data_IF_433607976107
#
_entry.id   IF_433607976107
#
_cell.length_a   1.000
_cell.length_b   1.000
_cell.length_c   1.000
_cell.angle_alpha   90.00
_cell.angle_beta   90.00
_cell.angle_gamma   90.00
#
_symmetry.space_group_name_H-M   'P 1'
#
loop_
_entity.id
_entity.type
_entity.pdbx_description
1 polymer ?
#
# COMPACT_ATOMS: atom_id res chain seq x y z
N UNK A 1 -12.57 14.47 -23.25
CA UNK A 1 -10.79 15.08 -23.12
C UNK A 1 -10.69 16.02 -24.32
N UNK A 2 -10.71 17.13 -24.25
CA UNK A 2 -10.98 17.82 -25.41
C UNK A 2 -9.86 17.68 -26.43
N UNK A 3 -10.28 18.13 -27.76
CA UNK A 3 -9.03 18.09 -29.15
C UNK A 3 -8.40 18.73 -28.66
N UNK A 4 -7.12 18.41 -29.02
CA UNK A 4 -5.69 19.86 -29.02
C UNK A 4 -5.49 20.41 -30.21
N UNK A 5 -6.56 20.32 -30.94
CA UNK A 5 -6.97 21.29 -32.58
C UNK A 5 -7.88 22.34 -32.65
N UNK A 6 -9.11 21.62 -32.14
CA UNK A 6 -9.88 22.95 -32.04
C UNK A 6 -11.15 22.93 -30.26
N UNK A 7 -10.38 22.06 -29.66
CA UNK A 7 -11.19 22.06 -28.06
C UNK A 7 -12.51 20.96 -27.64
N UNK A 8 -12.94 20.43 -29.02
CA UNK A 8 -14.29 20.21 -28.64
C UNK A 8 -13.83 18.59 -28.04
N UNK A 9 -15.67 18.71 -27.11
CA UNK A 9 -15.53 17.45 -26.29
C UNK A 9 -15.20 16.34 -26.52
N UNK A 10 -15.23 16.05 -27.70
CA UNK A 10 -15.70 14.38 -28.17
C UNK A 10 -15.13 14.04 -28.95
N UNK A 11 -14.53 12.48 -28.78
CA UNK A 11 -13.15 11.81 -30.00
C UNK A 11 -14.33 10.24 -29.50
N UNK A 12 -13.61 9.83 -31.15
CA UNK A 12 -14.13 8.63 -31.34
C UNK A 12 -12.49 7.93 -31.28
N UNK A 13 -12.22 7.00 -30.58
CA UNK A 13 -10.85 5.83 -30.83
C UNK A 13 -10.99 5.07 -31.89
N UNK A 14 -9.93 5.11 -33.05
CA UNK A 14 -10.19 4.64 -34.16
C UNK A 14 -9.02 3.31 -33.87
N UNK A 15 -8.04 3.21 -32.81
CA UNK A 15 -7.15 2.20 -32.87
C UNK A 15 -6.87 1.98 -31.20
N UNK A 16 -6.60 0.96 -30.62
CA UNK A 16 -6.05 0.77 -29.31
C UNK A 16 -4.85 -0.14 -29.34
N UNK A 17 -3.56 -0.07 -29.15
CA UNK A 17 -2.64 -1.34 -28.78
C UNK A 17 -2.15 -0.66 -27.66
N UNK A 18 -1.81 -1.78 -27.09
CA UNK A 18 -0.35 -2.23 -25.63
C UNK A 18 0.97 -1.77 -26.21
N UNK A 19 0.76 -1.14 -25.21
CA UNK A 19 2.63 -1.07 -24.97
C UNK A 19 3.34 -1.45 -23.88
N UNK A 20 3.72 -2.87 -23.72
CA UNK A 20 3.94 -3.99 -23.41
C UNK A 20 5.19 -3.39 -22.21
N UNK A 21 6.15 -2.78 -22.81
CA UNK A 21 7.66 -2.35 -21.97
C UNK A 21 6.71 -1.02 -20.65
N UNK A 22 5.66 0.08 -21.12
CA UNK A 22 5.45 1.04 -20.52
C UNK A 22 4.20 0.80 -19.59
N UNK A 23 3.79 -0.74 -19.67
CA UNK A 23 2.08 -1.21 -19.11
C UNK A 23 1.32 -0.27 -18.92
N UNK A 24 0.95 0.22 -20.66
CA UNK A 24 0.28 1.35 -20.61
C UNK A 24 -0.88 0.82 -22.10
N UNK A 25 -1.67 1.65 -22.35
CA UNK A 25 -2.44 1.11 -23.76
C UNK A 25 -2.37 2.64 -24.76
N UNK A 26 -2.01 2.91 -25.70
CA UNK A 26 -1.92 3.57 -27.07
C UNK A 26 -2.94 3.93 -27.20
N UNK A 27 -3.91 5.14 -27.55
CA UNK A 27 -5.35 4.99 -28.11
C UNK A 27 -4.95 6.13 -29.12
N UNK A 28 -5.64 5.82 -30.76
CA UNK A 28 -5.77 6.49 -31.60
C UNK A 28 -7.21 7.51 -31.53
N UNK A 29 -7.44 8.42 -31.24
CA UNK A 29 -8.76 8.81 -31.45
C UNK A 29 -8.73 10.31 -32.52
N UNK A 30 -9.85 10.47 -32.73
CA UNK A 30 -9.88 11.56 -33.60
C UNK A 30 -11.35 12.34 -33.30
N UNK A 31 -10.91 13.47 -33.42
CA UNK A 31 -12.02 14.51 -33.07
C UNK A 31 -13.64 14.31 -34.07
N UNK A 32 -14.66 14.03 -33.63
CA UNK A 32 -15.82 13.88 -33.97
C UNK A 32 -15.96 15.81 -34.77
N UNK A 33 -15.67 16.75 -34.41
CA UNK A 33 -15.94 18.18 -34.72
C UNK A 33 -14.82 17.92 -36.22
N UNK A 34 -13.69 18.31 -35.67
CA UNK A 34 -12.12 18.97 -36.90
C UNK A 34 -11.62 17.50 -37.58
N UNK A 35 -12.48 16.55 -37.20
CA UNK A 35 -11.73 15.10 -37.73
C UNK A 35 -9.74 15.01 -37.96
N UNK A 36 -9.60 15.88 -36.51
CA UNK A 36 -8.10 16.04 -36.05
C UNK A 36 -7.61 14.93 -35.21
N UNK A 37 -6.67 13.87 -36.32
CA UNK A 37 -6.40 12.77 -34.90
C UNK A 37 -4.75 13.14 -34.38
N UNK A 38 -5.43 12.45 -33.13
CA UNK A 38 -4.02 12.84 -31.99
C UNK A 38 -4.04 11.58 -30.99
N UNK A 39 -3.35 11.48 -30.52
CA UNK A 39 -2.87 9.75 -29.69
C UNK A 39 -2.55 10.36 -28.47
N UNK A 40 -3.40 9.21 -27.49
CA UNK A 40 -3.67 9.45 -25.76
C UNK A 40 -2.82 7.94 -25.53
N UNK A 41 -2.46 8.04 -23.96
CA UNK A 41 -1.81 6.68 -23.17
C UNK A 41 -2.92 6.58 -22.23
N UNK A 42 -3.26 5.72 -21.91
CA UNK A 42 -4.02 5.06 -20.69
C UNK A 42 -2.52 4.50 -19.70
N UNK A 43 -2.63 4.97 -18.74
CA UNK A 43 -1.36 4.68 -17.58
C UNK A 43 -2.35 4.19 -16.55
N UNK A 44 -1.49 3.40 -15.73
CA UNK A 44 -1.83 3.03 -14.25
C UNK A 44 -1.45 3.66 -13.50
N UNK A 45 -2.09 4.85 -12.27
CA UNK A 45 -1.78 6.11 -11.64
C UNK A 45 -0.95 5.01 -10.30
N UNK A 46 0.14 5.45 -10.45
CA UNK A 46 0.37 5.44 -8.66
C UNK A 46 0.15 6.27 -7.88
N UNK A 47 -0.61 5.95 -6.97
CA UNK A 47 -0.62 7.11 -5.98
C UNK A 47 0.71 7.12 -4.84
N UNK A 48 1.38 7.67 -4.32
CA UNK A 48 2.00 7.68 -3.41
C UNK A 48 1.15 7.96 -2.21
N UNK A 49 1.81 6.62 -1.12
CA UNK A 49 1.37 6.54 0.15
C UNK A 49 2.22 7.56 1.41
N UNK A 50 1.44 8.42 1.86
CA UNK A 50 2.09 9.30 2.98
C UNK A 50 1.94 8.69 4.47
N UNK A 51 2.91 8.71 4.82
CA UNK A 51 2.96 8.14 6.59
C UNK A 51 2.85 9.20 7.29
N UNK A 52 1.79 9.63 8.10
CA UNK A 52 2.11 10.47 9.30
C UNK A 52 2.35 9.59 10.23
N UNK A 53 3.67 10.20 10.93
CA UNK A 53 4.42 10.06 11.95
C UNK A 53 3.12 10.63 13.50
N UNK A 54 3.62 10.04 14.05
CA UNK A 54 3.10 10.15 16.22
C UNK A 54 3.32 11.60 16.17
N UNK A 55 4.64 12.28 15.76
CA UNK A 55 4.86 13.92 15.89
C UNK A 55 4.74 14.22 15.21
N UNK A 56 3.61 14.01 14.05
CA UNK A 56 2.82 14.89 13.24
C UNK A 56 4.00 14.90 11.63
N UNK A 57 5.12 14.99 11.83
CA UNK A 57 5.75 14.66 10.36
C UNK A 57 5.64 13.44 9.18
N UNK A 58 5.55 13.94 8.00
CA UNK A 58 4.90 13.21 7.42
C UNK A 58 6.42 12.33 6.53
N UNK A 59 6.00 11.52 5.78
CA UNK A 59 6.82 10.88 5.13
C UNK A 59 6.35 9.89 3.83
N UNK A 60 7.06 9.31 2.90
CA UNK A 60 6.95 8.28 1.69
C UNK A 60 6.72 7.53 2.82
N UNK A 61 5.49 6.24 2.17
CA UNK A 61 5.62 4.87 2.48
C UNK A 61 6.70 4.70 2.14
N UNK A 62 7.64 3.64 2.77
CA UNK A 62 8.69 3.06 2.64
C UNK A 62 9.05 1.28 2.58
N UNK A 63 8.45 0.24 1.86
CA UNK A 63 8.43 -0.73 1.66
C UNK A 63 9.72 -1.69 2.94
N UNK A 64 10.75 -1.03 2.12
CA UNK A 64 11.74 -1.82 2.70
C UNK A 64 12.00 -1.72 4.40
N UNK A 65 11.40 -0.47 4.90
CA UNK A 65 11.78 -0.13 6.16
C UNK A 65 10.16 -1.04 7.15
N UNK A 66 9.38 -0.95 6.17
CA UNK A 66 8.41 -1.96 6.71
C UNK A 66 8.97 -3.33 6.91
N UNK A 67 9.62 -3.79 5.49
CA UNK A 67 10.17 -4.81 5.64
C UNK A 67 10.99 -5.62 6.67
N UNK A 68 12.59 -4.65 6.59
CA UNK A 68 13.12 -4.64 7.74
C UNK A 68 12.63 -4.93 9.50
N UNK A 69 11.83 -3.88 9.74
CA UNK A 69 10.85 -4.11 11.12
C UNK A 69 9.98 -5.31 11.44
N UNK A 70 9.65 -5.83 10.56
CA UNK A 70 8.64 -7.19 10.49
C UNK A 70 9.58 -8.69 9.97
N UNK A 71 10.89 -8.66 9.43
CA UNK A 71 11.84 -9.13 9.61
C UNK A 71 12.67 -9.51 10.76
N UNK A 72 12.52 -8.70 11.71
CA UNK A 72 13.40 -8.80 12.88
C UNK A 72 11.83 -9.66 14.12
N UNK A 73 10.69 -9.03 13.44
CA UNK A 73 10.42 -9.92 14.37
C UNK A 73 10.08 -11.52 14.36
N UNK A 74 9.74 -12.36 12.77
CA UNK A 74 10.21 -13.29 12.25
C UNK A 74 11.25 -14.14 12.05
N UNK A 75 12.04 -13.49 12.58
CA UNK A 75 13.10 -14.13 12.47
C UNK A 75 13.20 -15.22 12.87
N UNK A 76 13.47 -16.64 12.43
CA UNK A 76 13.49 -18.36 12.38
C UNK A 76 12.00 -18.58 12.76
N UNK A 77 10.71 -17.61 12.31
CA UNK A 77 9.76 -17.97 12.63
C UNK A 77 9.31 -18.91 11.03
N UNK A 78 8.08 -19.73 10.64
CA UNK A 78 7.75 -20.03 9.82
C UNK A 78 6.36 -19.19 8.64
N UNK A 79 7.42 -17.60 8.78
CA UNK A 79 6.29 -16.67 8.01
C UNK A 79 7.32 -16.05 6.96
N UNK A 80 6.47 -15.65 5.85
CA UNK A 80 6.88 -15.30 4.85
C UNK A 80 7.06 -13.37 4.95
N UNK A 81 8.23 -12.68 5.44
CA UNK A 81 7.93 -11.32 5.94
C UNK A 81 7.37 -10.61 4.59
N UNK A 82 8.20 -11.04 3.68
CA UNK A 82 7.85 -10.74 2.00
C UNK A 82 6.34 -10.77 1.78
N UNK A 83 6.11 -12.12 1.88
CA UNK A 83 4.41 -12.18 1.59
C UNK A 83 3.52 -10.85 2.69
N UNK A 84 3.90 -11.00 3.62
CA UNK A 84 2.82 -9.99 4.64
C UNK A 84 3.16 -8.85 4.33
N UNK A 85 3.99 -8.28 4.14
CA UNK A 85 4.38 -6.82 3.94
C UNK A 85 3.54 -6.08 2.48
N UNK A 86 4.40 -7.34 1.39
CA UNK A 86 3.61 -7.21 0.03
C UNK A 86 1.92 -7.09 0.63
N UNK A 87 1.18 -7.88 1.38
CA UNK A 87 -0.51 -8.07 1.83
C UNK A 87 -1.06 -6.22 1.92
N UNK A 88 0.28 -6.05 3.17
CA UNK A 88 -0.26 -4.44 3.71
C UNK A 88 0.48 -3.27 2.67
N UNK A 89 0.84 -3.46 1.96
CA UNK A 89 1.15 -2.79 0.64
C UNK A 89 0.11 -2.90 -0.45
N UNK A 90 -0.53 -4.01 -0.84
CA UNK A 90 -2.10 -3.97 -1.41
C UNK A 90 -3.04 -3.31 -1.00
N UNK A 91 -3.11 -3.60 0.53
CA UNK A 91 -4.36 -2.97 1.18
C UNK A 91 -4.13 -1.80 1.56
N UNK A 92 -3.19 -1.03 2.15
CA UNK A 92 -2.96 0.43 1.45
C UNK A 92 -3.34 1.36 0.06
N UNK A 93 -2.73 0.56 -0.88
CA UNK A 93 -3.18 1.15 -2.39
C UNK A 93 -4.83 0.74 -2.57
N UNK A 94 -5.27 -0.47 -2.60
CA UNK A 94 -6.62 0.05 -2.64
C UNK A 94 -7.92 0.16 -1.77
N UNK A 95 -7.10 1.03 -0.86
CA UNK A 95 -7.97 1.99 -0.22
C UNK A 95 -8.23 3.12 -0.46
N UNK A 96 -7.14 3.60 -1.41
CA UNK A 96 -7.21 4.97 -2.01
C UNK A 96 -6.85 6.21 -1.17
N UNK A 97 -6.65 6.18 -0.09
CA UNK A 97 -6.14 6.89 0.59
C UNK A 97 -4.73 7.58 0.25
N UNK A 98 -4.82 8.89 0.42
CA UNK A 98 -2.94 9.22 0.33
C UNK A 98 -2.59 9.45 1.90
N UNK A 99 -3.34 9.63 2.87
CA UNK A 99 -2.22 9.58 3.77
C UNK A 99 -3.38 8.56 4.71
N UNK A 100 -2.21 7.71 5.56
CA UNK A 100 -2.23 6.59 6.47
C UNK A 100 -1.21 7.18 8.03
N UNK A 101 -1.98 6.91 9.19
CA UNK A 101 -1.34 7.36 10.38
C UNK A 101 0.05 5.78 10.63
N UNK A 102 0.88 6.33 11.17
CA UNK A 102 2.24 4.90 11.28
C UNK A 102 1.56 3.86 12.27
N UNK A 103 0.43 4.30 13.19
CA UNK A 103 -0.07 3.67 14.20
C UNK A 103 -0.71 2.97 13.26
N UNK A 104 -2.00 3.17 12.36
CA UNK A 104 -2.37 2.45 11.23
C UNK A 104 -1.73 1.13 10.94
N UNK A 105 -0.52 1.12 10.18
CA UNK A 105 0.19 0.26 9.95
C UNK A 105 1.20 -0.79 10.51
N UNK A 106 1.14 -0.12 12.06
CA UNK A 106 1.71 -0.96 12.73
C UNK A 106 0.61 -1.70 13.35
N UNK A 107 -0.35 -2.03 13.45
CA UNK A 107 -1.72 -1.84 14.15
C UNK A 107 -2.20 -3.20 12.90
N UNK A 108 -2.01 -2.89 11.19
CA UNK A 108 -2.03 -3.93 10.56
C UNK A 108 -0.99 -4.91 10.71
N UNK A 109 0.06 -5.02 11.04
CA UNK A 109 1.20 -5.74 10.77
C UNK A 109 1.07 -6.86 12.35
N UNK A 110 0.59 -6.09 13.31
CA UNK A 110 0.04 -6.77 14.59
C UNK A 110 -0.71 -7.89 14.45
N UNK A 111 -1.80 -7.27 13.62
CA UNK A 111 -3.40 -8.28 13.28
C UNK A 111 -2.70 -9.30 12.41
N UNK A 112 -2.13 -9.00 11.69
CA UNK A 112 -1.65 -10.39 10.46
C UNK A 112 -0.59 -11.30 11.43
N UNK A 113 0.21 -10.23 12.36
CA UNK A 113 0.66 -11.78 13.29
C UNK A 113 0.21 -12.43 13.77
N UNK A 114 -0.84 -11.87 14.65
CA UNK A 114 -1.49 -12.49 15.44
C UNK A 114 -2.53 -13.45 15.10
N UNK A 115 -2.89 -13.67 13.67
CA UNK A 115 -3.48 -14.81 12.89
C UNK A 115 -2.14 -15.89 12.49
N UNK A 116 -1.22 -15.43 12.53
CA UNK A 116 -0.24 -16.20 11.45
C UNK A 116 0.67 -17.12 12.73
N UNK A 117 0.84 -16.46 13.56
CA UNK A 117 2.54 -16.67 14.64
C UNK A 117 2.27 -15.66 15.79
N UNK A 118 2.11 -16.61 16.80
CA UNK A 118 1.69 -15.25 17.84
C UNK A 118 3.37 -15.10 18.86
N UNK A 119 4.25 -16.19 18.41
CA UNK A 119 5.54 -15.49 19.04
C UNK A 119 5.95 -14.35 17.97
N UNK A 120 5.79 -14.09 16.42
CA UNK A 120 6.42 -13.44 16.15
C UNK A 120 5.26 -12.07 16.75
N UNK A 121 4.24 -12.03 16.69
CA UNK A 121 3.40 -11.04 17.15
C UNK A 121 4.00 -10.54 17.92
N UNK A 122 4.27 -11.05 19.47
CA UNK A 122 4.87 -11.24 20.58
C UNK A 122 6.36 -10.11 20.49
N UNK A 123 7.20 -10.84 19.36
CA UNK A 123 8.28 -10.00 19.48
C UNK A 123 7.81 -8.43 18.80
N UNK A 124 7.40 -8.41 17.61
CA UNK A 124 6.89 -7.16 17.36
C UNK A 124 6.01 -6.13 17.91
N UNK A 125 5.19 -6.53 19.02
CA UNK A 125 4.54 -6.07 19.78
C UNK A 125 4.98 -5.53 21.13
N UNK A 126 6.65 -6.04 21.25
CA UNK A 126 6.91 -5.72 22.70
C UNK A 126 7.98 -4.06 22.31
N UNK A 127 8.29 -4.79 20.82
CA UNK A 127 8.80 -3.02 20.07
C UNK A 127 8.25 -1.90 20.35
N UNK A 128 6.99 -2.34 19.44
CA UNK A 128 6.42 -1.44 18.72
C UNK A 128 5.29 -0.80 19.91
N UNK A 129 4.67 -1.62 20.89
CA UNK A 129 3.98 -1.22 22.17
C UNK A 129 4.64 -0.43 23.32
N UNK A 130 6.10 -0.32 23.17
CA UNK A 130 6.92 -0.21 24.01
C UNK A 130 6.21 0.09 25.48
N UNK A 131 6.31 -1.84 25.90
CA UNK A 131 5.59 -1.77 27.14
C UNK A 131 6.58 -1.11 28.67
N UNK A 132 6.01 -0.64 29.00
CA UNK A 132 6.68 0.16 30.50
C UNK A 132 6.90 -1.02 31.21
N UNK A 133 6.29 -1.93 31.53
CA UNK A 133 6.67 -2.59 32.76
C UNK A 133 6.44 -4.30 32.74
N UNK A 134 7.11 -5.47 33.15
CA UNK A 134 6.27 -6.44 33.17
C UNK A 134 4.61 -7.00 33.41
N UNK A 135 3.96 -6.61 34.13
CA UNK A 135 2.97 -7.11 33.80
C UNK A 135 1.96 -6.41 33.42
N UNK A 136 1.63 -5.12 32.48
CA UNK A 136 1.33 -4.72 31.41
C UNK A 136 1.90 -5.76 30.09
N UNK A 137 3.07 -6.10 29.99
CA UNK A 137 3.72 -7.15 28.87
C UNK A 137 2.94 -8.87 29.20
N UNK A 138 2.85 -8.97 30.49
CA UNK A 138 1.85 -10.16 31.35
C UNK A 138 0.73 -9.88 30.46
N UNK A 139 -0.21 -8.90 30.93
CA UNK A 139 -1.78 -8.39 30.34
C UNK A 139 -1.78 -8.92 29.00
N UNK A 140 -0.84 -8.71 28.50
CA UNK A 140 -0.70 -8.82 26.80
C UNK A 140 -0.94 -10.13 26.31
N UNK A 141 0.04 -10.73 26.65
CA UNK A 141 0.15 -12.20 26.93
C UNK A 141 -0.62 -12.91 27.28
N UNK A 142 -1.26 -12.64 28.29
CA UNK A 142 -2.75 -13.82 28.78
C UNK A 142 -3.94 -12.85 27.55
N UNK A 143 -4.23 -12.18 26.99
CA UNK A 143 -4.97 -11.58 26.13
C UNK A 143 -4.72 -12.35 25.03
N UNK A 144 -3.90 -12.44 24.53
CA UNK A 144 -3.04 -13.22 23.19
C UNK A 144 -3.75 -14.64 23.69
N UNK A 145 -3.33 -14.93 24.87
CA UNK A 145 -3.40 -16.53 25.35
C UNK A 145 -4.97 -16.58 25.57
N UNK A 146 -6.18 -16.06 26.07
CA UNK A 146 -7.47 -15.97 26.46
C UNK A 146 -8.22 -15.65 25.18
N UNK A 147 -7.81 -15.40 23.98
CA UNK A 147 -8.47 -14.67 22.86
C UNK A 147 -8.58 -16.44 22.28
N UNK A 148 -8.25 -17.61 22.29
CA UNK A 148 -8.90 -18.67 21.23
C UNK A 148 -10.03 -19.06 21.49
#
# INVERSE_FOLDING_TARGET
MKCPGCGYSESKVIDSRPVVEANSIRRRRECLSCQKRFTTFEVIETVPILVVKKNGPKELFDKQKLLSGVLKSTEKRPIDALVLVDEIEAELQNSLRQEVESTEIGEMVMQKLKERDQVAYVRFASVYREFKDIDTFLAELHDLKGGE
#
